data_IF_483503814534
#
_entry.id   IF_483503814534
#
_cell.length_a   1.000
_cell.length_b   1.000
_cell.length_c   1.000
_cell.angle_alpha   90.00
_cell.angle_beta   90.00
_cell.angle_gamma   90.00
#
_symmetry.space_group_name_H-M   'P 1'
#
loop_
_entity.id
_entity.type
_entity.pdbx_description
1 polymer ?
#
# COMPACT_ATOMS: atom_id res chain seq x y z
N UNK A 1 -28.33 -19.24 4.31
CA UNK A 1 -29.55 -18.87 3.71
C UNK A 1 -30.27 -18.21 5.62
N UNK A 2 -30.00 -18.47 6.19
CA UNK A 2 -30.60 -17.99 7.66
C UNK A 2 -30.10 -16.70 8.02
N UNK A 3 -28.69 -15.97 7.53
CA UNK A 3 -28.70 -14.42 7.75
C UNK A 3 -29.28 -13.68 6.95
N UNK A 4 -29.55 -13.92 5.85
CA UNK A 4 -30.89 -13.14 4.72
C UNK A 4 -31.75 -13.17 4.90
N UNK A 5 -32.49 -14.25 5.74
CA UNK A 5 -33.52 -14.05 6.48
C UNK A 5 -33.64 -12.95 7.61
N UNK A 6 -32.87 -12.83 8.65
CA UNK A 6 -33.29 -12.18 9.36
C UNK A 6 -32.60 -10.31 9.51
N UNK A 7 -32.08 -10.29 8.06
CA UNK A 7 -32.13 -9.09 7.94
C UNK A 7 -32.93 -8.35 6.64
N UNK A 8 -33.84 -8.94 6.18
CA UNK A 8 -35.29 -9.11 5.42
C UNK A 8 -36.25 -8.48 6.67
N UNK A 9 -36.40 -9.66 8.12
CA UNK A 9 -37.13 -9.25 9.04
C UNK A 9 -37.12 -7.62 9.50
N UNK A 10 -36.04 -7.22 9.29
CA UNK A 10 -35.52 -6.30 10.43
C UNK A 10 -36.43 -4.87 9.37
N UNK A 11 -35.92 -5.15 7.76
CA UNK A 11 -36.40 -4.23 6.80
C UNK A 11 -37.79 -3.92 6.93
N UNK A 12 -38.33 -5.19 7.08
CA UNK A 12 -39.76 -4.97 7.16
C UNK A 12 -40.99 -4.37 8.38
N UNK A 13 -40.06 -4.51 9.42
CA UNK A 13 -40.33 -3.36 10.66
C UNK A 13 -40.30 -1.97 10.50
N UNK A 14 -39.15 -1.06 9.83
CA UNK A 14 -38.45 0.32 9.43
C UNK A 14 -39.72 0.76 9.16
N UNK A 15 -40.67 0.31 7.63
CA UNK A 15 -41.14 1.07 6.96
C UNK A 15 -42.71 -0.13 7.02
N UNK A 16 -44.00 0.27 7.17
CA UNK A 16 -45.07 -0.43 6.81
C UNK A 16 -45.57 0.07 5.73
N UNK A 17 -45.89 0.05 4.74
CA UNK A 17 -46.72 0.17 3.33
C UNK A 17 -45.84 0.01 1.87
N UNK A 18 -44.72 -0.93 1.78
CA UNK A 18 -44.57 -1.19 -0.33
C UNK A 18 -44.98 -3.11 -0.09
N UNK A 19 -46.04 -3.43 0.30
CA UNK A 19 -46.53 -4.87 -0.16
C UNK A 19 -47.61 -5.22 -1.00
N UNK A 20 -47.61 -4.36 -2.18
CA UNK A 20 -48.17 -3.86 -3.78
C UNK A 20 -47.61 -3.59 -4.25
N UNK A 21 -46.41 -3.88 -4.72
CA UNK A 21 -45.92 -3.86 -6.42
C UNK A 21 -45.98 -5.02 -7.32
N UNK A 22 -46.72 -5.47 -8.27
CA UNK A 22 -46.60 -6.47 -9.34
C UNK A 22 -45.70 -6.39 -9.57
N UNK A 23 -45.40 -7.63 -10.30
CA UNK A 23 -44.26 -7.80 -11.26
C UNK A 23 -44.64 -7.15 -13.09
N UNK A 24 -43.51 -6.56 -12.98
CA UNK A 24 -43.30 -6.14 -14.32
C UNK A 24 -41.47 -6.05 -14.90
N UNK A 25 -41.64 -7.21 -15.57
CA UNK A 25 -40.13 -7.37 -16.14
C UNK A 25 -39.20 -6.83 -17.19
N UNK A 26 -39.53 -5.74 -17.31
CA UNK A 26 -39.19 -4.76 -17.55
C UNK A 26 -38.25 -3.47 -17.58
N UNK A 27 -37.11 -3.82 -15.89
CA UNK A 27 -36.42 -2.32 -16.11
C UNK A 27 -35.17 -2.99 -15.31
N UNK A 28 -34.44 -3.74 -15.51
CA UNK A 28 -33.13 -4.20 -14.68
C UNK A 28 -32.28 -4.22 -15.51
N UNK A 29 -32.24 -3.55 -17.21
CA UNK A 29 -30.77 -3.44 -17.75
C UNK A 29 -30.74 -1.84 -17.50
N UNK A 30 -30.54 -1.39 -16.61
CA UNK A 30 -29.35 0.04 -16.22
C UNK A 30 -27.69 -0.66 -16.54
N UNK A 31 -27.86 -0.96 -18.04
CA UNK A 31 -26.10 -1.64 -17.93
C UNK A 31 -25.00 -0.66 -16.96
N UNK A 32 -24.85 -1.63 -16.32
CA UNK A 32 -23.41 -2.06 -15.86
C UNK A 32 -22.47 -1.53 -17.06
N UNK A 33 -22.15 -0.60 -17.81
CA UNK A 33 -21.56 -0.04 -18.30
C UNK A 33 -19.64 -0.55 -17.95
N UNK A 34 -19.31 -1.85 -18.42
CA UNK A 34 -17.68 -2.16 -18.06
C UNK A 34 -16.99 -0.93 -18.74
N UNK A 35 -16.78 0.12 -18.06
CA UNK A 35 -15.93 1.31 -18.59
C UNK A 35 -14.93 0.61 -19.70
N UNK A 36 -14.52 0.88 -20.75
CA UNK A 36 -13.41 0.37 -21.59
C UNK A 36 -11.73 0.86 -21.18
N UNK A 37 -11.35 -0.23 -22.03
CA UNK A 37 -9.75 0.03 -21.31
C UNK A 37 -9.16 1.74 -21.23
N UNK A 38 -9.42 2.39 -22.46
CA UNK A 38 -8.71 3.85 -22.48
C UNK A 38 -9.44 4.09 -21.21
N UNK A 39 -10.70 4.42 -20.64
CA UNK A 39 -10.68 5.23 -19.26
C UNK A 39 -9.56 4.88 -18.56
N UNK A 40 -9.41 3.18 -18.13
CA UNK A 40 -8.41 3.71 -16.93
C UNK A 40 -6.98 3.94 -17.27
N UNK A 41 -6.46 4.39 -18.72
CA UNK A 41 -5.08 5.03 -19.06
C UNK A 41 -5.21 6.10 -19.04
N UNK A 42 -6.47 6.41 -18.97
CA UNK A 42 -6.28 8.43 -18.77
C UNK A 42 -6.67 8.24 -17.34
N UNK A 43 -7.44 7.90 -16.71
CA UNK A 43 -7.30 7.94 -15.07
C UNK A 43 -5.71 7.93 -14.27
N UNK A 44 -5.44 6.55 -14.55
CA UNK A 44 -3.44 6.43 -14.67
C UNK A 44 -2.62 7.61 -15.16
N UNK A 45 -2.54 7.98 -16.17
CA UNK A 45 -2.25 9.66 -16.25
C UNK A 45 -3.15 10.93 -16.58
N UNK A 46 -4.01 10.73 -15.96
CA UNK A 46 -4.16 11.95 -15.43
C UNK A 46 -4.11 12.38 -13.69
N UNK A 47 -3.93 10.97 -13.40
CA UNK A 47 -3.46 11.18 -11.63
C UNK A 47 -1.97 11.40 -11.91
N UNK A 48 -1.33 10.62 -12.77
CA UNK A 48 0.03 11.15 -12.86
C UNK A 48 1.02 12.22 -13.37
N UNK A 49 0.02 12.77 -14.08
CA UNK A 49 0.01 14.55 -14.49
C UNK A 49 -0.37 15.42 -13.26
N UNK A 50 -1.60 14.97 -12.53
CA UNK A 50 -1.98 15.79 -11.29
C UNK A 50 -0.35 15.57 -10.79
N UNK A 51 -0.24 14.78 -10.28
CA UNK A 51 1.04 14.54 -8.79
C UNK A 51 2.06 15.42 -9.48
N UNK A 52 2.79 15.13 -10.74
CA UNK A 52 3.53 15.45 -11.15
C UNK A 52 3.81 17.14 -11.25
N UNK A 53 2.35 17.89 -11.86
CA UNK A 53 2.20 19.05 -11.56
C UNK A 53 1.76 19.80 -10.48
N UNK A 54 1.59 19.54 -9.52
CA UNK A 54 1.11 19.57 -8.29
C UNK A 54 2.66 19.74 -7.47
N UNK A 55 3.22 18.77 -7.59
CA UNK A 55 4.91 18.55 -6.43
C UNK A 55 5.42 20.04 -7.08
N UNK A 56 5.53 20.40 -8.34
CA UNK A 56 6.32 21.69 -8.52
C UNK A 56 6.26 22.98 -7.49
N UNK A 57 4.74 23.85 -7.37
CA UNK A 57 4.35 24.81 -6.50
C UNK A 57 4.28 24.26 -5.21
N UNK A 58 4.39 23.10 -4.79
CA UNK A 58 4.31 22.29 -3.33
C UNK A 58 5.46 22.69 -2.97
N UNK A 59 6.72 21.97 -3.81
CA UNK A 59 8.58 21.92 -3.33
C UNK A 59 8.75 23.21 -3.64
N UNK A 60 7.95 24.00 -4.13
CA UNK A 60 8.12 26.00 -4.25
C UNK A 60 7.72 26.56 -2.77
N UNK A 61 6.54 25.97 -2.24
CA UNK A 61 6.10 26.05 -1.09
C UNK A 61 6.98 25.96 0.16
N UNK A 62 7.28 24.37 0.21
CA UNK A 62 8.48 23.68 1.22
C UNK A 62 9.27 24.47 1.39
N UNK A 63 10.29 24.63 0.42
CA UNK A 63 11.79 25.54 0.22
C UNK A 63 11.19 26.70 1.17
N UNK A 64 10.32 28.06 0.35
CA UNK A 64 10.68 28.83 1.35
C UNK A 64 9.74 28.59 3.00
N UNK A 65 8.89 27.91 3.52
CA UNK A 65 8.67 27.66 4.61
C UNK A 65 9.81 26.91 5.08
N UNK A 66 10.87 26.41 4.69
CA UNK A 66 12.21 25.78 5.27
C UNK A 66 11.65 24.41 5.77
N UNK A 67 10.54 23.84 5.32
CA UNK A 67 10.56 22.54 5.80
C UNK A 67 10.92 21.20 5.05
N UNK A 68 12.42 21.10 5.77
CA UNK A 68 13.38 20.82 4.99
C UNK A 68 14.13 19.59 5.29
N UNK A 69 14.61 18.14 5.02
CA UNK A 69 15.45 17.41 5.75
C UNK A 69 16.70 17.37 5.39
N UNK A 70 17.36 17.90 6.96
CA UNK A 70 18.60 18.31 6.95
C UNK A 70 19.48 16.87 6.85
N UNK A 71 20.56 16.73 5.85
CA UNK A 71 22.04 15.68 6.44
C UNK A 71 22.01 15.69 7.92
N UNK A 72 22.42 14.55 8.39
CA UNK A 72 23.12 13.98 9.06
C UNK A 72 22.91 12.27 9.23
N UNK A 73 23.76 11.94 10.76
CA UNK A 73 24.42 10.45 10.64
C UNK A 73 23.40 9.84 10.59
N UNK A 74 22.16 9.68 10.56
CA UNK A 74 20.72 9.05 10.03
C UNK A 74 20.36 9.12 8.74
N UNK A 75 20.68 10.07 7.96
CA UNK A 75 20.12 10.03 6.40
C UNK A 75 20.68 10.04 5.64
N UNK A 76 20.66 9.39 4.59
CA UNK A 76 21.17 8.63 3.24
C UNK A 76 21.39 9.91 2.29
N UNK A 77 21.20 11.31 2.58
CA UNK A 77 21.09 12.29 1.44
C UNK A 77 22.00 13.28 2.17
N UNK A 78 23.35 14.24 1.07
CA UNK A 78 23.99 15.17 1.08
C UNK A 78 23.24 16.04 1.10
N UNK A 79 22.34 17.00 0.83
CA UNK A 79 21.97 17.76 0.28
C UNK A 79 20.67 18.17 1.12
N UNK A 80 20.06 19.36 2.00
CA UNK A 80 18.69 19.74 2.20
C UNK A 80 17.70 19.56 1.25
N UNK A 81 16.96 18.55 1.40
CA UNK A 81 16.07 18.24 0.37
C UNK A 81 14.64 18.12 0.64
N UNK A 82 13.52 19.14 0.19
CA UNK A 82 12.07 19.52 0.81
C UNK A 82 11.12 18.16 1.23
N UNK A 83 10.68 18.28 2.37
CA UNK A 83 9.89 16.49 3.00
C UNK A 83 8.45 17.12 3.02
N UNK A 84 7.66 16.46 2.42
CA UNK A 84 6.13 16.02 2.31
C UNK A 84 5.45 15.96 1.29
N UNK A 85 6.14 15.94 -0.15
CA UNK A 85 5.54 15.73 -1.59
C UNK A 85 4.83 15.29 -1.35
N UNK A 86 4.27 14.26 -0.62
CA UNK A 86 2.70 12.94 -0.65
C UNK A 86 1.77 14.11 -0.22
N UNK A 87 1.72 15.14 0.26
CA UNK A 87 0.37 16.00 -0.42
C UNK A 87 0.00 15.92 -1.70
N UNK A 88 1.14 16.24 -2.09
CA UNK A 88 0.86 16.18 -4.04
C UNK A 88 0.21 14.99 -4.39
N UNK A 89 1.09 13.69 -4.11
CA UNK A 89 0.22 12.46 -4.34
C UNK A 89 -1.03 11.99 -3.65
N UNK A 90 -1.38 12.64 -2.75
CA UNK A 90 -2.75 12.41 -2.07
C UNK A 90 -4.00 13.50 -2.46
N UNK A 91 -3.28 14.40 -2.79
CA UNK A 91 -4.59 15.57 -3.60
C UNK A 91 -4.66 15.04 -5.15
N UNK A 92 -3.34 14.47 -5.91
CA UNK A 92 -3.83 14.24 -6.96
C UNK A 92 -4.61 12.72 -7.31
N UNK A 93 -4.60 12.07 -5.74
CA UNK A 93 -5.05 10.51 -6.18
C UNK A 93 -6.83 11.04 -6.06
N UNK A 94 -7.06 12.10 -4.74
CA UNK A 94 -8.19 12.49 -4.38
C UNK A 94 -9.33 13.02 -5.34
N UNK A 95 -8.32 13.98 -6.01
CA UNK A 95 -8.92 14.20 -7.74
C UNK A 95 -9.36 13.43 -8.72
N UNK A 96 -8.57 12.41 -8.74
CA UNK A 96 -8.71 11.29 -9.88
C UNK A 96 -10.09 10.72 -9.42
N UNK A 97 -10.04 9.71 -7.80
CA UNK A 97 -11.17 9.68 -7.68
C UNK A 97 -12.51 10.14 -7.38
N UNK A 98 -12.82 11.82 -7.58
CA UNK A 98 -13.54 12.64 -7.65
C UNK A 98 -14.15 12.48 -9.17
N UNK A 99 -13.16 12.54 -10.09
CA UNK A 99 -13.13 12.17 -11.18
C UNK A 99 -13.65 11.15 -12.19
N UNK A 100 -13.77 9.84 -10.71
CA UNK A 100 -14.15 8.53 -11.44
C UNK A 100 -15.85 8.46 -10.56
N UNK A 101 -16.67 8.11 -11.65
CA UNK A 101 -18.18 8.19 -11.72
C UNK A 101 -18.26 6.66 -10.42
N UNK A 102 -18.65 7.37 -9.27
CA UNK A 102 -19.33 5.95 -8.09
C UNK A 102 -17.61 5.20 -7.39
N UNK A 103 -16.62 6.36 -7.60
CA UNK A 103 -15.47 5.81 -6.67
C UNK A 103 -15.64 5.88 -5.46
N UNK A 104 -16.04 6.92 -5.04
CA UNK A 104 -16.46 7.82 -3.56
C UNK A 104 -17.34 7.46 -2.84
N UNK A 105 -18.46 6.83 -3.46
CA UNK A 105 -19.76 6.39 -2.84
C UNK A 105 -19.92 4.52 -2.54
N UNK A 106 -18.63 3.53 -3.78
CA UNK A 106 -18.12 2.85 -3.65
C UNK A 106 -17.15 2.53 -2.47
N UNK A 107 -16.22 3.15 -2.18
CA UNK A 107 -14.73 3.17 -1.39
C UNK A 107 -14.19 4.04 -0.51
N UNK A 108 -15.84 4.93 -0.07
CA UNK A 108 -15.81 5.86 1.46
C UNK A 108 -14.80 5.72 2.69
N UNK A 109 -15.27 4.16 2.98
CA UNK A 109 -14.48 4.00 4.17
C UNK A 109 -12.98 3.93 3.90
N UNK A 110 -12.51 3.56 2.47
CA UNK A 110 -10.91 3.95 2.22
C UNK A 110 -10.53 5.40 1.67
N UNK A 111 -11.52 6.01 1.22
CA UNK A 111 -11.07 7.19 1.48
C UNK A 111 -10.93 8.17 2.20
N UNK A 112 -11.78 7.82 3.16
CA UNK A 112 -11.34 8.42 4.30
C UNK A 112 -10.10 7.87 5.43
N UNK A 113 -9.63 6.85 5.12
CA UNK A 113 -8.68 5.99 5.79
C UNK A 113 -7.48 7.07 5.27
N UNK A 114 -7.46 6.69 4.10
CA UNK A 114 -5.99 7.36 3.05
C UNK A 114 -6.15 8.87 3.92
N UNK A 115 -7.55 9.40 3.74
CA UNK A 115 -7.17 11.14 4.11
C UNK A 115 -7.09 11.89 5.31
N UNK A 116 -7.41 10.44 6.39
CA UNK A 116 -6.52 10.21 7.71
C UNK A 116 -5.28 10.06 8.11
N UNK A 117 -5.34 9.28 7.56
CA UNK A 117 -3.58 8.64 7.83
C UNK A 117 -2.37 9.95 6.77
N UNK A 118 -3.10 10.61 5.92
CA UNK A 118 -2.39 11.43 5.00
C UNK A 118 -2.10 12.31 6.02
N UNK A 119 -3.06 13.56 7.02
CA UNK A 119 -3.52 14.26 7.74
C UNK A 119 -2.26 13.74 8.95
N UNK A 120 -2.53 12.80 9.63
CA UNK A 120 -2.03 11.86 10.74
C UNK A 120 -0.14 11.81 10.13
N UNK A 121 0.28 11.53 9.07
CA UNK A 121 1.33 12.07 8.24
C UNK A 121 1.86 13.08 8.22
N UNK A 122 1.34 14.10 7.84
CA UNK A 122 1.38 15.74 7.53
C UNK A 122 1.60 16.36 9.05
N UNK A 123 0.68 16.22 9.89
CA UNK A 123 0.93 16.26 11.48
C UNK A 123 2.35 16.13 11.76
N UNK A 124 2.88 14.80 11.78
CA UNK A 124 4.26 14.10 12.14
C UNK A 124 5.65 14.66 11.11
N UNK A 125 5.10 14.73 9.82
CA UNK A 125 6.04 15.60 9.27
C UNK A 125 7.07 16.85 9.88
N UNK A 126 5.59 17.94 10.86
CA UNK A 126 5.90 19.17 11.37
C UNK A 126 6.02 19.15 12.58
N UNK A 127 5.40 18.09 13.64
CA UNK A 127 5.07 18.15 14.83
C UNK A 127 6.12 17.30 15.86
N UNK A 128 6.22 15.70 14.96
CA UNK A 128 6.68 14.86 15.73
C UNK A 128 5.46 14.12 16.98
N UNK A 129 4.71 13.66 16.63
CA UNK A 129 3.75 12.91 16.93
C UNK A 129 4.68 11.64 17.79
N UNK A 130 3.60 11.40 19.16
CA UNK A 130 4.33 10.15 20.06
C UNK A 130 3.40 8.96 19.36
N UNK A 131 4.80 7.50 19.22
CA UNK A 131 4.51 6.35 18.14
C UNK A 131 2.95 5.86 18.69
N UNK A 132 2.51 6.06 20.48
CA UNK A 132 1.37 5.89 20.92
C UNK A 132 0.45 6.15 19.72
N UNK A 133 0.42 7.68 20.01
CA UNK A 133 -0.63 8.02 19.13
C UNK A 133 -0.89 8.19 17.81
N UNK A 134 0.07 7.58 17.16
CA UNK A 134 0.48 6.80 15.87
C UNK A 134 -0.02 5.53 15.61
N UNK A 135 0.22 4.69 16.59
CA UNK A 135 -0.21 3.45 16.60
C UNK A 135 -1.70 3.32 17.15
N UNK A 136 -2.16 4.06 17.87
CA UNK A 136 -3.47 4.65 17.84
C UNK A 136 -4.45 4.29 16.69
N UNK A 137 -4.12 5.68 15.71
CA UNK A 137 -4.69 6.09 14.45
C UNK A 137 -4.42 4.86 13.88
N UNK A 138 -3.34 4.56 13.47
CA UNK A 138 -3.03 3.05 12.49
C UNK A 138 -4.33 2.36 12.82
N UNK A 139 -4.15 1.86 14.51
CA UNK A 139 -5.08 0.38 14.59
C UNK A 139 -6.93 0.89 14.07
N UNK A 140 -7.19 2.11 14.45
CA UNK A 140 -8.34 2.35 14.10
C UNK A 140 -8.79 2.44 13.09
N UNK A 141 -8.04 3.13 11.60
CA UNK A 141 -7.56 2.75 10.78
C UNK A 141 -7.81 0.84 9.92
N UNK A 142 -6.91 0.45 10.44
CA UNK A 142 -7.12 -0.97 10.36
C UNK A 142 -8.39 -1.76 10.78
N UNK A 143 -9.06 -0.84 11.88
CA UNK A 143 -10.48 -1.80 12.39
C UNK A 143 -11.12 -0.95 11.13
N UNK A 144 -11.59 0.10 11.25
CA UNK A 144 -12.36 0.75 10.39
C UNK A 144 -12.61 0.13 8.80
N UNK A 145 -11.27 -0.34 8.49
CA UNK A 145 -11.07 -1.25 7.24
C UNK A 145 -11.76 -2.67 7.00
N UNK A 146 -11.57 -2.77 8.23
CA UNK A 146 -11.66 -4.74 8.13
C UNK A 146 -13.48 -4.66 8.53
N UNK A 147 -13.91 -3.54 9.31
CA UNK A 147 -15.40 -3.19 9.73
C UNK A 147 -15.88 -3.27 7.89
N UNK A 148 -15.24 -2.29 7.34
CA UNK A 148 -16.16 -2.21 6.15
C UNK A 148 -15.61 -3.38 4.90
N UNK A 149 -15.36 -4.21 5.21
CA UNK A 149 -14.66 -5.10 4.51
C UNK A 149 -15.68 -6.43 5.07
N UNK A 150 -16.14 -6.52 5.95
CA UNK A 150 -17.06 -7.47 6.49
C UNK A 150 -16.12 -8.42 7.50
N UNK A 151 -15.25 -7.91 8.25
CA UNK A 151 -13.77 -9.07 8.58
C UNK A 151 -13.22 -9.81 7.12
N UNK A 152 -12.14 -11.29 7.58
CA UNK A 152 -11.75 -12.07 7.63
C UNK A 152 -12.09 -13.14 7.81
N UNK A 153 -13.37 -13.95 6.54
CA UNK A 153 -13.72 -15.11 7.33
C UNK A 153 -12.53 -16.27 7.13
N UNK A 154 -12.16 -16.30 6.17
CA UNK A 154 -11.00 -17.47 5.69
C UNK A 154 -9.77 -17.14 4.87
N UNK A 155 -8.77 -17.71 5.31
CA UNK A 155 -7.41 -17.68 4.69
C UNK A 155 -7.27 -19.23 3.98
N UNK A 156 -7.44 -18.89 2.62
CA UNK A 156 -6.35 -20.34 2.28
C UNK A 156 -5.25 -20.92 2.42
N UNK A 157 -5.03 -21.95 2.96
CA UNK A 157 -3.80 -22.29 3.08
C UNK A 157 -3.33 -23.44 2.19
N UNK A 158 -2.69 -23.82 0.90
CA UNK A 158 -2.34 -24.95 -0.33
C UNK A 158 -4.05 -25.67 -0.61
N UNK A 159 -4.40 -24.57 -1.09
CA UNK A 159 -5.98 -25.14 -1.41
C UNK A 159 -7.29 -25.12 -0.64
N UNK A 160 -6.73 -25.02 1.00
CA UNK A 160 -7.89 -25.31 1.48
C UNK A 160 -7.78 -24.15 2.55
N UNK A 161 -9.46 -24.22 2.81
CA UNK A 161 -9.60 -22.70 3.28
C UNK A 161 -9.93 -23.03 4.51
N UNK A 162 -9.01 -21.94 5.78
CA UNK A 162 -9.11 -22.27 7.46
C UNK A 162 -10.18 -21.24 7.94
N UNK A 163 -11.50 -21.56 8.33
CA UNK A 163 -12.16 -21.12 8.82
C UNK A 163 -12.39 -20.64 9.78
N UNK A 164 -11.84 -19.06 10.61
CA UNK A 164 -11.69 -18.84 11.46
C UNK A 164 -11.89 -17.17 11.60
N UNK A 165 -13.11 -16.28 11.95
CA UNK A 165 -13.28 -14.90 11.46
C UNK A 165 -12.44 -14.32 12.36
N UNK A 166 -12.80 -14.42 13.62
CA UNK A 166 -12.04 -14.17 14.84
C UNK A 166 -10.64 -13.78 14.82
N UNK A 167 -9.97 -15.26 14.30
CA UNK A 167 -8.49 -14.81 14.46
C UNK A 167 -7.99 -14.06 13.24
N UNK A 168 -8.49 -14.39 12.11
CA UNK A 168 -8.18 -13.71 10.83
C UNK A 168 -8.09 -12.27 10.50
N UNK A 169 -9.47 -11.90 11.18
CA UNK A 169 -9.50 -10.20 11.48
C UNK A 169 -8.46 -9.60 12.39
N UNK A 170 -8.31 -10.38 13.41
CA UNK A 170 -7.52 -9.84 14.60
C UNK A 170 -5.82 -9.67 13.61
N UNK A 171 -5.46 -10.61 12.72
CA UNK A 171 -4.35 -10.87 12.15
C UNK A 171 -4.06 -9.85 10.97
N UNK A 172 -5.59 -9.63 10.29
CA UNK A 172 -5.67 -8.70 9.11
C UNK A 172 -5.29 -7.36 9.90
N UNK A 173 -5.56 -7.10 11.07
CA UNK A 173 -5.71 -5.72 11.82
C UNK A 173 -4.14 -5.20 12.34
N UNK A 174 -3.42 -6.47 12.59
CA UNK A 174 -1.64 -6.51 12.50
C UNK A 174 -1.30 -6.24 11.22
N UNK A 175 -1.54 -6.54 10.27
CA UNK A 175 -0.99 -6.66 8.69
C UNK A 175 -1.56 -5.40 8.60
N UNK A 176 -2.57 -4.92 8.47
CA UNK A 176 -2.85 -3.39 8.02
C UNK A 176 -1.61 -2.46 8.86
N UNK A 177 -1.50 -2.70 10.36
CA UNK A 177 -0.80 -1.49 10.77
C UNK A 177 0.87 -1.73 10.60
N UNK A 178 0.98 -2.96 9.95
CA UNK A 178 2.56 -3.53 10.05
C UNK A 178 2.25 -3.41 8.30
N UNK A 179 1.46 -2.97 7.24
CA UNK A 179 1.89 -2.31 5.70
C UNK A 179 2.04 -1.20 5.96
N UNK A 180 1.47 -0.10 6.98
CA UNK A 180 0.90 1.03 6.90
C UNK A 180 2.46 1.47 7.37
N UNK A 181 3.12 0.55 8.58
CA UNK A 181 4.41 1.40 8.95
C UNK A 181 5.60 0.62 8.14
N UNK A 182 5.39 -0.49 7.30
CA UNK A 182 7.22 -0.89 6.73
C UNK A 182 6.82 0.02 5.22
N UNK A 183 5.52 0.73 4.81
CA UNK A 183 5.78 1.43 3.77
C UNK A 183 6.42 2.71 3.87
N UNK A 184 5.98 3.03 5.45
CA UNK A 184 6.61 3.90 6.37
C UNK A 184 8.72 4.10 6.42
N UNK A 185 9.01 3.00 6.82
CA UNK A 185 10.19 2.37 7.22
C UNK A 185 10.95 2.21 5.64
N UNK A 186 10.53 2.03 4.63
CA UNK A 186 10.54 1.67 3.16
C UNK A 186 11.22 2.86 2.21
N UNK A 187 10.59 4.02 2.96
CA UNK A 187 10.52 5.53 2.39
C UNK A 187 11.87 6.15 2.78
N UNK A 188 13.21 5.93 3.02
CA UNK A 188 14.47 6.23 3.09
C UNK A 188 15.21 6.66 1.99
N UNK A 189 14.88 5.52 0.97
CA UNK A 189 15.66 5.99 -0.16
C UNK A 189 14.83 6.67 -1.73
N UNK A 190 15.77 7.42 -2.43
CA UNK A 190 15.23 8.24 -3.23
C UNK A 190 14.24 7.27 -4.37
N UNK A 191 13.01 7.34 -4.62
CA UNK A 191 12.22 6.97 -5.32
C UNK A 191 11.88 5.59 -5.15
N UNK A 192 12.14 4.66 -4.17
CA UNK A 192 11.77 3.33 -3.75
C UNK A 192 10.45 3.18 -3.14
N UNK A 193 10.04 4.22 -2.26
CA UNK A 193 8.14 3.84 -2.06
C UNK A 193 7.82 4.22 -2.84
N UNK A 194 7.92 6.02 -3.57
CA UNK A 194 7.11 5.79 -5.00
C UNK A 194 6.86 4.39 -6.04
N UNK A 195 7.94 4.38 -6.11
CA UNK A 195 8.21 2.89 -7.41
C UNK A 195 7.47 1.81 -6.59
N UNK A 196 7.57 1.78 -5.47
CA UNK A 196 6.67 0.30 -4.65
C UNK A 196 5.51 0.80 -4.85
N UNK A 197 4.30 2.14 -4.87
CA UNK A 197 3.19 2.64 -5.01
C UNK A 197 2.98 2.45 -6.52
N UNK A 198 3.50 2.82 -7.69
CA UNK A 198 3.40 2.73 -8.84
C UNK A 198 3.39 1.17 -8.97
N UNK A 199 4.35 0.42 -8.51
CA UNK A 199 3.91 -1.20 -8.76
C UNK A 199 2.78 -1.25 -7.73
N UNK A 200 2.70 -1.57 -6.82
CA UNK A 200 1.64 -2.41 -5.92
C UNK A 200 0.26 -1.40 -6.39
N UNK A 201 -0.02 -0.73 -6.98
CA UNK A 201 -1.02 -0.23 -7.60
C UNK A 201 -1.77 -0.73 -8.80
N UNK A 202 -0.53 -1.16 -9.65
CA UNK A 202 -0.72 -1.19 -11.34
C UNK A 202 -1.18 -3.10 -11.02
N UNK A 203 -0.02 -3.45 -10.46
CA UNK A 203 -0.36 -4.90 -9.91
C UNK A 203 -1.94 -5.72 -9.41
N UNK A 204 -2.12 -4.72 -8.64
CA UNK A 204 -3.67 -4.67 -8.02
C UNK A 204 -4.76 -4.10 -8.39
N UNK A 205 -4.16 -3.50 -9.47
CA UNK A 205 -5.42 -2.66 -10.22
C UNK A 205 -5.75 -4.16 -11.49
N UNK A 206 -4.35 -4.90 -11.96
CA UNK A 206 -4.68 -5.40 -12.98
C UNK A 206 -5.63 -6.69 -12.47
N UNK A 207 -4.62 -7.12 -11.42
CA UNK A 207 -5.59 -8.16 -10.43
C UNK A 207 -7.65 -7.58 -10.18
N UNK A 208 -7.47 -6.89 -9.67
CA UNK A 208 -8.67 -6.37 -9.69
C UNK A 208 -10.07 -6.65 -10.74
N UNK A 209 -9.13 -5.75 -11.53
CA UNK A 209 -9.65 -5.58 -13.14
C UNK A 209 -9.96 -6.78 -13.57
N UNK A 210 -9.27 -7.78 -13.50
CA UNK A 210 -9.05 -9.04 -13.79
C UNK A 210 -10.49 -10.02 -13.20
N UNK A 211 -10.85 -9.45 -12.19
CA UNK A 211 -11.88 -10.38 -11.03
C UNK A 211 -13.03 -9.64 -11.59
N UNK A 212 -13.49 -9.15 -12.24
CA UNK A 212 -14.55 -8.17 -12.52
C UNK A 212 -14.61 -6.67 -11.38
N UNK A 213 -13.61 -6.20 -10.37
CA UNK A 213 -13.58 -5.78 -9.36
C UNK A 213 -13.42 -3.92 -10.17
N UNK A 214 -14.10 -3.58 -11.08
CA UNK A 214 -13.46 -2.38 -11.81
C UNK A 214 -13.49 -1.23 -10.90
N UNK A 215 -14.58 -1.05 -10.13
CA UNK A 215 -13.81 0.16 -9.29
C UNK A 215 -13.08 0.38 -7.99
N UNK A 216 -12.84 -0.66 -7.47
CA UNK A 216 -11.44 -1.19 -6.64
C UNK A 216 -10.31 -1.17 -7.64
N UNK A 217 -10.38 -1.48 -8.58
CA UNK A 217 -9.05 -1.38 -9.75
C UNK A 217 -8.99 -0.06 -10.29
N UNK A 218 -10.02 0.80 -10.48
CA UNK A 218 -9.68 2.30 -10.45
C UNK A 218 -8.96 3.04 -9.40
N UNK A 219 -9.79 2.61 -8.32
CA UNK A 219 -9.08 2.77 -7.01
C UNK A 219 -7.70 2.70 -6.95
N UNK A 220 -7.17 1.30 -7.33
CA UNK A 220 -5.61 1.21 -7.33
C UNK A 220 -5.05 1.76 -8.57
N UNK A 221 -5.36 1.62 -9.31
CA UNK A 221 -4.74 2.56 -10.55
C UNK A 221 -4.38 4.06 -10.46
N UNK A 222 -5.50 4.94 -10.29
CA UNK A 222 -5.22 6.27 -9.72
C UNK A 222 -3.85 6.20 -8.75
N UNK A 223 -3.96 4.95 -7.88
CA UNK A 223 -3.04 5.24 -6.98
C UNK A 223 -1.66 5.26 -7.32
N UNK A 224 -1.57 3.81 -8.38
CA UNK A 224 -0.61 4.03 -9.00
C UNK A 224 0.00 5.19 -9.87
N UNK A 225 -0.65 5.78 -10.37
CA UNK A 225 -0.46 6.94 -11.30
C UNK A 225 -0.01 7.90 -10.46
N UNK A 226 -0.93 8.22 -9.22
CA UNK A 226 -0.43 9.41 -8.70
C UNK A 226 1.14 8.82 -7.95
N UNK A 227 1.76 8.39 -7.57
CA UNK A 227 2.85 7.57 -7.01
C UNK A 227 3.68 7.64 -8.48
N UNK A 228 3.40 7.03 -9.10
CA UNK A 228 4.52 7.15 -10.77
C UNK A 228 4.58 8.51 -10.99
N UNK A 229 3.77 9.85 -11.01
CA UNK A 229 3.48 10.94 -11.68
C UNK A 229 4.75 11.45 -10.71
N UNK A 230 5.10 11.03 -9.16
CA UNK A 230 5.45 11.74 -8.00
C UNK A 230 7.02 11.58 -8.38
N UNK A 231 7.33 10.19 -9.25
CA UNK A 231 8.82 9.36 -9.11
C UNK A 231 9.18 10.72 -10.19
N UNK A 232 8.65 11.34 -10.80
CA UNK A 232 9.25 12.34 -11.54
C UNK A 232 10.31 13.61 -10.45
N UNK A 233 9.90 13.90 -9.54
CA UNK A 233 10.87 14.65 -8.55
C UNK A 233 11.48 13.80 -7.50
N UNK A 234 11.01 12.41 -7.12
CA UNK A 234 11.34 11.85 -6.42
C UNK A 234 12.67 10.92 -6.53
N UNK A 235 12.52 10.64 -7.98
CA UNK A 235 13.67 9.86 -8.57
C UNK A 235 15.32 10.04 -7.92
N UNK A 236 15.82 9.62 -7.75
CA UNK A 236 17.54 9.73 -7.37
C UNK A 236 18.03 10.75 -8.67
N UNK A 237 18.88 12.12 -8.08
CA UNK A 237 19.12 12.14 -7.27
C UNK A 237 17.70 13.13 -6.09
N UNK A 238 16.91 12.99 -5.91
CA UNK A 238 15.55 12.98 -5.36
C UNK A 238 15.75 15.07 -4.86
N UNK A 239 14.69 15.53 -5.58
CA UNK A 239 14.28 16.91 -5.45
C UNK A 239 13.31 17.12 -4.41
N UNK A 240 12.77 16.11 -3.88
CA UNK A 240 11.51 16.12 -2.77
C UNK A 240 11.13 15.09 -1.89
N UNK A 241 11.47 14.52 -0.91
CA UNK A 241 11.01 13.77 -0.31
C UNK A 241 9.41 13.76 -0.15
N UNK A 242 8.97 12.11 0.38
CA UNK A 242 7.52 11.81 -0.21
C UNK A 242 7.27 12.21 1.81
N UNK A 243 7.67 12.52 2.53
CA UNK A 243 7.88 11.93 3.99
C UNK A 243 6.52 11.08 4.64
N UNK A 244 6.20 11.44 5.62
CA UNK A 244 4.96 10.52 6.24
C UNK A 244 3.92 10.80 5.68
N UNK A 245 3.34 11.76 5.25
CA UNK A 245 2.24 11.95 4.38
C UNK A 245 2.14 11.48 3.47
N UNK A 246 2.99 11.19 2.38
CA UNK A 246 2.74 10.21 1.45
C UNK A 246 2.87 8.46 1.42
N UNK A 247 3.85 7.89 2.31
CA UNK A 247 4.10 7.11 3.04
C UNK A 247 3.65 6.12 3.77
N UNK A 248 2.93 6.54 4.41
CA UNK A 248 1.30 6.34 5.07
C UNK A 248 0.23 6.29 4.45
N UNK A 249 -0.26 7.25 3.97
CA UNK A 249 -1.29 7.14 2.63
C UNK A 249 -1.55 6.31 1.89
N UNK A 250 0.11 5.86 1.55
CA UNK A 250 0.55 4.78 0.47
C UNK A 250 0.48 3.25 1.55
N UNK A 251 0.71 3.36 2.46
CA UNK A 251 0.40 1.65 3.65
C UNK A 251 -0.85 1.59 3.42
N UNK A 252 -1.61 2.33 3.70
CA UNK A 252 -3.16 2.76 3.22
C UNK A 252 -4.13 1.97 1.99
N UNK A 253 -3.53 2.60 1.25
CA UNK A 253 -4.09 2.09 -0.01
C UNK A 253 -3.53 0.88 -0.60
N UNK A 254 -2.11 0.67 -0.07
CA UNK A 254 -1.66 -0.80 -0.23
C UNK A 254 -2.32 -1.96 0.43
N UNK A 255 -2.81 -1.67 1.70
CA UNK A 255 -3.68 -2.57 3.01
C UNK A 255 -5.14 -2.53 2.38
N UNK A 256 -5.44 -1.26 2.50
CA UNK A 256 -7.32 -0.96 2.02
C UNK A 256 -6.98 -2.08 0.71
N UNK A 257 -6.83 -2.13 -0.70
CA UNK A 257 -6.87 -2.97 -1.57
C UNK A 257 -6.50 -3.98 -1.58
N UNK A 258 -5.58 -4.98 -0.20
CA UNK A 258 -5.68 -6.07 -0.30
C UNK A 258 -6.43 -6.91 0.70
N UNK A 259 -7.70 -6.04 1.12
CA UNK A 259 -8.00 -6.25 2.36
C UNK A 259 -9.55 -6.44 1.78
N UNK A 260 -10.16 -5.50 0.62
CA UNK A 260 -11.04 -5.42 -0.21
C UNK A 260 -11.22 -6.14 -1.41
N UNK A 261 -9.38 -6.46 -1.80
CA UNK A 261 -9.39 -7.40 -2.65
C UNK A 261 -9.54 -8.92 -2.10
N UNK A 262 -9.04 -9.29 -0.96
CA UNK A 262 -9.39 -10.38 -0.08
C UNK A 262 -11.03 -11.00 -0.09
N UNK A 263 -11.44 -9.95 0.79
CA UNK A 263 -13.00 -10.12 0.89
C UNK A 263 -13.40 -10.04 -0.03
N UNK A 264 -13.72 -10.14 -1.14
CA UNK A 264 -13.78 -10.24 -2.32
C UNK A 264 -13.51 -11.60 -3.34
N UNK A 265 -12.59 -12.02 -2.75
CA UNK A 265 -11.61 -13.01 -3.33
C UNK A 265 -11.15 -12.91 -4.83
N UNK A 266 -10.78 -11.45 -5.06
CA UNK A 266 -10.17 -11.02 -6.02
C UNK A 266 -8.65 -10.71 -6.18
N UNK A 267 -8.16 -10.77 -4.81
CA UNK A 267 -6.46 -11.04 -4.47
C UNK A 267 -7.04 -12.07 -3.19
N UNK A 268 -5.80 -13.08 -3.27
CA UNK A 268 -5.12 -13.79 -1.80
C UNK A 268 -4.36 -13.24 -1.17
N UNK A 269 -4.26 -13.67 0.29
CA UNK A 269 -3.87 -12.93 1.01
C UNK A 269 -2.14 -12.93 0.42
N UNK A 270 -1.94 -14.16 0.26
CA UNK A 270 -0.74 -14.78 -0.38
C UNK A 270 -0.06 -13.85 -1.32
N UNK A 271 -0.82 -13.54 -2.22
CA UNK A 271 -0.86 -12.69 -3.46
C UNK A 271 -0.96 -10.97 -2.76
N UNK A 272 -1.59 -10.45 -1.92
CA UNK A 272 -1.24 -9.55 -0.70
C UNK A 272 -0.04 -9.26 -0.50
N UNK A 273 0.80 -10.29 0.08
CA UNK A 273 2.04 -10.53 0.42
C UNK A 273 2.61 -10.75 -0.18
N UNK A 274 3.11 -11.12 -1.94
CA UNK A 274 3.80 -10.99 -2.52
C UNK A 274 3.79 -9.74 -3.62
N UNK A 275 2.63 -8.93 -3.63
CA UNK A 275 3.13 -7.69 -4.32
C UNK A 275 3.70 -6.64 -3.02
N UNK A 276 4.15 -6.73 -1.79
CA UNK A 276 4.57 -6.21 -1.59
C UNK A 276 5.99 -6.86 -0.65
N UNK A 277 6.48 -7.77 -0.90
CA UNK A 277 7.47 -9.25 -0.56
C UNK A 277 8.56 -8.38 -0.12
N UNK A 278 9.11 -7.93 -1.44
CA UNK A 278 10.50 -6.93 -1.00
C UNK A 278 10.36 -6.26 0.61
N UNK A 279 9.25 -5.41 0.58
CA UNK A 279 9.35 -4.49 1.45
C UNK A 279 8.87 -5.20 3.06
N UNK A 280 7.81 -6.13 2.57
CA UNK A 280 7.58 -7.08 4.14
C UNK A 280 8.62 -7.62 4.37
N UNK A 281 9.81 -8.48 3.60
CA UNK A 281 10.55 -9.55 4.17
C UNK A 281 12.02 -8.49 4.81
N UNK A 282 12.29 -7.44 4.09
CA UNK A 282 13.43 -6.10 4.38
C UNK A 282 13.01 -5.79 6.18
N UNK A 283 11.69 -5.49 5.98
CA UNK A 283 11.15 -4.40 7.47
C UNK A 283 11.31 -5.69 8.57
N UNK A 284 10.04 -6.94 8.19
CA UNK A 284 10.38 -7.60 9.15
C UNK A 284 11.66 -8.84 9.38
N UNK A 285 12.46 -8.83 8.38
CA UNK A 285 13.60 -9.98 8.97
C UNK A 285 14.64 -8.62 9.94
N UNK A 286 14.71 -7.31 9.46
CA UNK A 286 15.18 -6.27 9.96
C UNK A 286 15.07 -6.48 11.57
N UNK A 287 14.19 -5.87 11.87
CA UNK A 287 12.87 -5.85 12.80
C UNK A 287 13.60 -7.19 13.82
N UNK A 288 13.07 -8.12 13.76
CA UNK A 288 13.17 -9.86 13.71
C UNK A 288 14.24 -9.95 14.35
N UNK A 289 15.30 -9.34 13.57
CA UNK A 289 16.90 -9.97 13.62
C UNK A 289 17.46 -8.81 15.07
N UNK A 290 16.81 -7.35 14.85
CA UNK A 290 17.19 -6.79 16.29
C UNK A 290 16.53 -6.92 17.08
N UNK A 291 15.26 -7.35 16.95
CA UNK A 291 14.91 -8.54 18.39
C UNK A 291 15.56 -9.50 18.97
N UNK A 292 16.21 -10.31 18.19
CA UNK A 292 16.87 -11.75 18.79
C UNK A 292 18.53 -11.05 18.68
N UNK A 293 19.02 -10.12 18.84
CA UNK A 293 19.77 -9.50 19.25
C UNK A 293 19.71 -8.82 20.81
N UNK A 294 18.96 -8.15 20.93
CA UNK A 294 18.26 -7.75 22.00
C UNK A 294 18.45 -6.30 22.18
N UNK A 295 18.09 -6.00 21.11
CA UNK A 295 18.21 -4.21 20.53
C UNK A 295 17.16 -3.90 20.79
N UNK A 296 17.32 -2.87 21.04
CA UNK A 296 15.32 -1.77 21.34
C UNK A 296 14.89 -1.54 19.45
N UNK A 297 14.14 -2.56 19.39
CA UNK A 297 13.50 -2.56 17.99
C UNK A 297 13.11 -1.50 17.70
N UNK A 298 12.49 -0.54 18.49
CA UNK A 298 11.13 0.53 18.33
C UNK A 298 12.27 2.05 18.62
N UNK A 299 13.59 2.24 18.00
CA UNK A 299 13.94 3.28 18.24
C UNK A 299 14.48 3.39 16.84
N UNK A 300 14.93 4.43 16.48
CA UNK A 300 15.35 4.35 15.28
C UNK A 300 16.68 3.98 14.70
N UNK A 301 16.66 3.75 13.61
CA UNK A 301 18.07 2.86 12.76
C UNK A 301 18.04 2.77 11.71
N UNK A 302 19.33 2.10 11.26
CA UNK A 302 19.61 2.16 9.75
C UNK A 302 19.78 0.73 9.56
N UNK A 303 19.48 -0.06 9.86
CA UNK A 303 19.68 -1.44 9.42
C UNK A 303 18.90 -2.39 8.36
N UNK A 304 18.10 -1.82 7.75
CA UNK A 304 17.44 -2.01 6.39
C UNK A 304 18.58 -2.58 5.50
N UNK A 305 18.05 -3.86 4.36
CA UNK A 305 19.13 -3.89 3.50
C UNK A 305 18.89 -3.14 2.74
N UNK A 306 18.00 -2.37 1.86
CA UNK A 306 18.15 -1.40 1.47
C UNK A 306 19.37 0.02 2.03
N UNK A 307 19.42 0.39 2.87
CA UNK A 307 20.17 1.17 3.60
C UNK A 307 22.10 0.25 4.06
N UNK A 308 21.95 -0.78 4.20
CA UNK A 308 23.30 -1.75 4.46
C UNK A 308 24.02 -1.49 2.59
N UNK A 309 22.89 -1.74 1.74
CA UNK A 309 23.71 -1.39 0.42
C UNK A 309 23.88 -0.14 0.08
N UNK A 310 23.43 0.90 0.41
CA UNK A 310 23.80 2.37 0.34
C UNK A 310 25.51 2.44 1.07
N UNK A 311 25.10 1.93 2.41
CA UNK A 311 26.37 2.03 3.26
C UNK A 311 27.68 1.04 2.58
N UNK A 312 27.58 0.16 1.60
CA UNK A 312 28.12 -0.54 0.55
C UNK A 312 28.88 0.24 -0.31
N UNK A 313 28.33 1.06 -0.50
CA UNK A 313 28.50 2.16 -1.56
C UNK A 313 27.91 2.01 -2.89
N UNK A 314 27.27 1.50 -3.08
CA UNK A 314 25.57 1.80 -3.87
C UNK A 314 24.85 2.75 -3.79
N UNK A 315 24.47 3.52 -5.34
CA UNK A 315 23.81 4.37 -5.48
C UNK A 315 22.35 4.54 -5.06
N UNK A 316 21.59 5.24 -4.65
CA UNK A 316 20.35 5.10 -4.67
C UNK A 316 19.47 4.59 -5.84
N UNK A 317 19.94 4.76 -7.43
CA UNK A 317 19.48 4.57 -8.64
C UNK A 317 19.67 2.71 -8.95
N UNK A 318 21.04 2.54 -8.18
CA UNK A 318 21.47 1.02 -8.22
C UNK A 318 20.21 0.10 -7.36
N UNK A 319 19.93 0.60 -6.05
CA UNK A 319 19.36 -0.11 -5.25
C UNK A 319 17.73 0.02 -5.44
N UNK A 320 17.39 1.16 -6.38
CA UNK A 320 16.14 1.26 -6.80
C UNK A 320 15.77 0.29 -7.94
N UNK A 321 16.89 0.58 -8.76
CA UNK A 321 16.92 -0.62 -9.83
C UNK A 321 17.03 -1.94 -9.90
N UNK A 322 17.65 -2.54 -8.73
CA UNK A 322 17.64 -3.94 -8.01
C UNK A 322 16.28 -3.84 -7.45
N UNK A 323 15.19 -3.40 -6.80
CA UNK A 323 13.76 -3.35 -6.54
C UNK A 323 13.00 -3.58 -7.31
N UNK A 324 13.46 -2.74 -8.57
CA UNK A 324 12.00 -2.99 -9.62
C UNK A 324 12.66 -4.14 -10.25
N UNK A 325 13.98 -4.38 -10.76
CA UNK A 325 13.94 -5.85 -11.12
C UNK A 325 13.68 -7.27 -10.78
N UNK A 326 14.02 -6.86 -8.92
CA UNK A 326 13.37 -8.12 -8.40
C UNK A 326 11.48 -8.21 -8.69
N UNK A 327 11.45 -7.00 -8.68
CA UNK A 327 9.63 -7.04 -8.75
C UNK A 327 9.31 -7.47 -9.79
N UNK A 328 9.85 -6.63 -11.37
CA UNK A 328 9.17 -7.42 -12.47
C UNK A 328 9.93 -8.92 -12.88
N UNK A 329 11.16 -9.27 -12.73
CA UNK A 329 11.61 -10.27 -12.57
C UNK A 329 11.42 -11.70 -11.87
N UNK A 330 10.97 -11.84 -11.00
CA UNK A 330 10.81 -12.62 -9.63
C UNK A 330 9.33 -12.56 -8.99
N UNK A 331 9.01 -11.32 -8.68
CA UNK A 331 7.74 -10.87 -8.37
C UNK A 331 6.68 -11.43 -9.25
N UNK A 332 6.53 -10.50 -10.01
CA UNK A 332 5.38 -10.73 -11.13
C UNK A 332 5.17 -11.75 -11.68
N UNK A 333 5.98 -12.99 -11.94
CA UNK A 333 6.12 -14.18 -12.36
C UNK A 333 5.39 -15.29 -11.59
N UNK A 334 6.06 -14.70 -10.27
CA UNK A 334 5.23 -15.48 -9.09
C UNK A 334 3.71 -15.34 -9.28
N UNK A 335 3.42 -14.17 -9.11
CA UNK A 335 1.96 -13.59 -8.80
C UNK A 335 1.02 -14.07 -9.83
N UNK A 336 1.79 -14.40 -11.38
CA UNK A 336 1.25 -14.63 -12.52
C UNK A 336 1.01 -16.33 -12.12
N UNK A 337 1.61 -17.08 -11.63
CA UNK A 337 1.83 -18.28 -11.63
C UNK A 337 0.86 -18.92 -10.49
N UNK A 338 0.31 -17.76 -8.93
CA UNK A 338 -0.43 -18.06 -8.02
C UNK A 338 -2.08 -17.66 -8.44
N UNK A 339 -1.83 -16.52 -9.44
CA UNK A 339 -3.01 -16.66 -10.28
C UNK A 339 -3.74 -17.81 -11.26
N UNK A 340 -2.99 -18.17 -11.95
CA UNK A 340 -2.80 -19.13 -12.49
C UNK A 340 -3.13 -20.46 -11.74
N UNK A 341 -2.89 -20.77 -11.15
CA UNK A 341 -2.87 -22.07 -9.68
C UNK A 341 -3.21 -21.94 -8.48
N UNK A 342 -4.16 -20.98 -7.96
CA UNK A 342 -4.49 -20.83 -7.02
C UNK A 342 -4.00 -21.30 -5.32
N UNK A 343 -4.09 -23.13 -5.70
CA UNK A 343 -3.81 -24.03 -4.89
C UNK A 343 -2.64 -23.77 -4.46
N UNK A 344 -1.43 -23.33 -5.01
CA UNK A 344 0.11 -22.86 -5.07
C UNK A 344 0.50 -21.83 -4.17
N UNK A 345 -0.51 -20.22 -4.31
CA UNK A 345 -0.35 -19.32 -3.79
C UNK A 345 0.77 -19.63 -2.65
N UNK A 346 0.26 -19.91 -1.97
CA UNK A 346 1.00 -20.04 -0.34
C UNK A 346 2.19 -20.64 -0.22
N UNK A 347 2.30 -21.32 -1.25
CA UNK A 347 3.46 -22.26 -1.87
C UNK A 347 4.86 -21.68 -2.26
N UNK A 348 4.03 -20.80 -3.56
CA UNK A 348 4.68 -19.36 -4.03
C UNK A 348 5.24 -17.94 -2.85
N UNK A 349 4.42 -17.75 -2.12
CA UNK A 349 4.57 -16.93 -1.59
C UNK A 349 5.31 -17.30 -0.27
N UNK A 350 5.28 -18.48 0.48
CA UNK A 350 6.54 -18.91 1.22
C UNK A 350 7.82 -18.93 0.52
N UNK A 351 8.15 -19.60 -0.89
CA UNK A 351 9.27 -19.57 -1.07
C UNK A 351 9.38 -18.36 -2.07
N UNK A 352 8.97 -17.69 -2.21
CA UNK A 352 9.46 -16.02 -2.76
C UNK A 352 10.04 -15.55 -1.19
N UNK A 353 9.58 -15.82 0.25
CA UNK A 353 9.75 -15.42 1.32
C UNK A 353 10.99 -15.74 1.60
N UNK A 354 11.39 -17.39 0.95
CA UNK A 354 12.48 -17.59 1.64
C UNK A 354 13.55 -17.39 0.65
N UNK A 355 13.60 -17.04 -0.38
CA UNK A 355 14.11 -16.58 -1.46
C UNK A 355 15.18 -15.01 -1.06
N UNK A 356 13.59 -14.06 -0.87
CA UNK A 356 14.09 -12.63 -0.86
C UNK A 356 14.69 -12.75 0.95
N UNK A 357 14.48 -13.53 1.74
CA UNK A 357 15.30 -13.16 3.07
C UNK A 357 16.93 -14.19 2.97
N UNK A 358 16.99 -14.79 2.21
CA UNK A 358 18.61 -15.51 1.76
C UNK A 358 19.35 -14.24 1.22
N UNK A 359 18.58 -13.72 0.16
CA UNK A 359 19.35 -12.13 -0.39
C UNK A 359 19.35 -11.46 0.87
N UNK A 360 17.95 -11.33 1.73
CA UNK A 360 18.61 -10.01 2.73
C UNK A 360 19.72 -10.35 3.69
N UNK A 361 19.98 -11.62 4.02
CA UNK A 361 20.57 -12.09 4.80
C UNK A 361 22.12 -11.64 4.05
N UNK A 362 22.18 -12.06 2.83
CA UNK A 362 23.25 -11.67 2.28
C UNK A 362 24.12 -10.33 2.16
N UNK A 363 22.71 -9.24 1.79
CA UNK A 363 23.10 -8.15 2.47
C UNK A 363 23.90 -7.57 3.35
N UNK A 364 23.10 -8.48 4.26
CA UNK A 364 23.48 -8.01 6.04
C UNK A 364 25.14 -8.29 6.42
N UNK A 365 25.19 -9.70 5.86
CA UNK A 365 26.41 -10.32 6.48
C UNK A 365 27.95 -9.75 5.40
N UNK A 366 27.61 -9.11 3.98
CA UNK A 366 28.32 -8.04 3.33
C UNK A 366 28.90 -6.46 4.06
N UNK A 367 27.26 -6.13 4.45
CA UNK A 367 28.15 -5.30 5.07
C UNK A 367 28.23 -5.40 6.55
N UNK A 368 28.77 -6.28 7.69
CA UNK A 368 28.95 -6.60 8.77
C UNK A 368 30.55 -6.81 8.46
N UNK A 369 30.79 -7.86 7.48
CA UNK A 369 32.43 -7.76 6.68
C UNK A 369 32.99 -6.42 6.47
N UNK A 370 32.54 -5.05 5.77
CA UNK A 370 33.02 -4.22 5.59
C UNK A 370 33.20 -3.31 6.83
N UNK A 371 32.51 -3.45 7.61
CA UNK A 371 32.63 -3.02 9.14
C UNK A 371 33.68 -3.31 9.86
N UNK A 372 34.13 -4.67 9.68
CA UNK A 372 35.49 -5.68 10.37
C UNK A 372 36.57 -4.75 9.50
N UNK A 373 36.41 -3.88 8.80
CA UNK A 373 37.78 -3.60 7.58
C UNK A 373 38.08 -2.21 7.44
N UNK A 374 37.22 -1.28 8.58
CA UNK A 374 37.32 0.11 8.53
C UNK A 374 37.28 -0.11 9.88
#
# INVERSE_FOLDING_TARGET
MRALRVQRQFLALALPGMSSLEHHPGHHRRARRVMSGPAFWLLLAGAAAASAILTAPLRAWLLRRRIVDLPGSRRSHALPTPRGGGLACVIALALAWLAWPGALSAWWPLVTAVVFMAIVGWLEDRHQLSARLRLFCQMAVAVGLLMAAGGVDSVSFFGHDLRAWWLWTGLGAIAIVWLINLYNFMDGSDGMAAMQGLWAGGVAAWLLYSSGQSQLAAFALAGAGAWGGFLAWNRPPAGIFMGDTGSLALGVVVAGCAVMGASSGAISVWISFMISALFVVDATATLLSRVLRGERWYTAHRQHAYQRLLDLGWSHGRVLGLYALINVLLVLPMIAAAVRWPHLDTMLAAGLAVVLAVGWRVVQSAATLNNDKA
#
